data_IF_320683897067
#
_entry.id   IF_320683897067
#
_cell.length_a   1.000
_cell.length_b   1.000
_cell.length_c   1.000
_cell.angle_alpha   90.00
_cell.angle_beta   90.00
_cell.angle_gamma   90.00
#
_symmetry.space_group_name_H-M   'P 1'
#
loop_
_entity.id
_entity.type
_entity.pdbx_description
1 polymer ?
#
# COMPACT_ATOMS: atom_id res chain seq x y z
N UNK A 1 -25.39 -10.98 5.34
CA UNK A 1 -25.00 -10.65 6.51
C UNK A 1 -23.36 -11.29 5.76
N UNK A 2 -22.20 -10.47 5.27
CA UNK A 2 -21.02 -10.51 4.86
C UNK A 2 -19.66 -11.04 6.23
N UNK A 3 -19.88 -12.19 5.68
CA UNK A 3 -19.21 -13.27 6.95
C UNK A 3 -17.45 -12.67 6.48
N UNK A 4 -16.79 -13.22 7.53
CA UNK A 4 -15.47 -13.19 7.38
C UNK A 4 -14.74 -12.89 6.28
N UNK A 5 -15.25 -14.27 5.40
CA UNK A 5 -13.94 -14.96 4.27
C UNK A 5 -14.63 -13.92 3.10
N UNK A 6 -16.07 -13.43 2.89
CA UNK A 6 -16.42 -12.74 2.03
C UNK A 6 -16.43 -10.97 2.53
N UNK A 7 -15.69 -10.85 3.37
CA UNK A 7 -15.18 -9.84 4.15
C UNK A 7 -13.29 -9.48 3.17
N UNK A 8 -12.80 -10.92 3.99
CA UNK A 8 -11.15 -10.38 3.17
C UNK A 8 -11.30 -9.98 1.55
N UNK A 9 -12.31 -10.99 0.74
CA UNK A 9 -12.08 -11.00 -0.46
C UNK A 9 -12.48 -9.48 -1.18
N UNK A 10 -13.66 -9.24 -0.44
CA UNK A 10 -13.94 -7.49 -0.55
C UNK A 10 -12.78 -6.93 -0.44
N UNK A 11 -11.87 -7.04 0.91
CA UNK A 11 -10.74 -6.00 0.81
C UNK A 11 -9.46 -6.26 0.02
N UNK A 12 -9.04 -7.26 -0.71
CA UNK A 12 -8.39 -7.92 -1.43
C UNK A 12 -9.05 -7.35 -2.54
N UNK A 13 -9.94 -7.73 -3.41
CA UNK A 13 -10.34 -6.72 -4.36
C UNK A 13 -10.49 -5.35 -4.81
N UNK A 14 -10.52 -4.43 -3.79
CA UNK A 14 -10.62 -3.10 -3.21
C UNK A 14 -9.20 -2.70 -2.93
N UNK A 15 -7.86 -3.64 -2.41
CA UNK A 15 -6.77 -3.18 -1.78
C UNK A 15 -6.61 -2.72 -0.94
N UNK A 16 -7.50 -2.87 -0.31
CA UNK A 16 -8.24 -2.05 1.09
C UNK A 16 -7.70 -3.10 2.46
N UNK A 17 -6.55 -2.52 3.05
CA UNK A 17 -6.12 -3.49 4.22
C UNK A 17 -6.84 -4.01 5.24
N UNK A 18 -6.66 -4.63 6.28
CA UNK A 18 -7.53 -5.14 7.18
C UNK A 18 -7.08 -6.39 8.31
N UNK A 19 -7.40 -6.43 9.24
CA UNK A 19 -6.76 -7.15 10.47
C UNK A 19 -7.59 -8.22 10.60
N UNK A 20 -7.51 -9.72 10.53
CA UNK A 20 -7.80 -10.74 10.80
C UNK A 20 -7.95 -10.99 12.28
N UNK A 21 -9.14 -10.98 12.78
CA UNK A 21 -8.36 -11.60 14.92
C UNK A 21 -9.36 -12.68 14.60
N UNK A 22 -8.38 -13.41 15.20
CA UNK A 22 -9.11 -14.79 15.46
C UNK A 22 -8.72 -14.86 16.99
N UNK A 23 -10.20 -15.51 17.98
CA UNK A 23 -9.54 -15.99 19.12
C UNK A 23 -8.59 -17.97 18.75
N UNK A 24 -7.63 -17.67 19.31
CA UNK A 24 -6.80 -19.15 18.77
C UNK A 24 -6.46 -19.90 20.21
N UNK A 25 -7.05 -19.04 21.65
CA UNK A 25 -7.06 -20.32 22.28
C UNK A 25 -7.98 -19.66 23.66
N UNK A 26 -8.71 -20.55 24.17
CA UNK A 26 -9.36 -19.93 25.27
C UNK A 26 -9.15 -20.85 26.76
N UNK A 27 -9.38 -20.25 28.04
CA UNK A 27 -9.64 -20.92 28.97
C UNK A 27 -10.55 -20.62 29.90
N UNK A 28 -11.62 -21.37 30.44
CA UNK A 28 -12.93 -21.13 31.10
C UNK A 28 -13.85 -20.56 30.53
N UNK A 29 -14.60 -19.42 31.43
CA UNK A 29 -16.21 -18.78 31.16
C UNK A 29 -15.68 -17.82 29.75
N UNK A 30 -16.23 -17.91 28.70
CA UNK A 30 -15.22 -17.30 27.31
C UNK A 30 -16.53 -16.74 26.74
N UNK A 31 -16.71 -15.68 25.98
CA UNK A 31 -18.12 -14.77 25.16
C UNK A 31 -18.47 -15.94 23.78
N UNK A 32 -17.04 -16.06 23.36
CA UNK A 32 -17.08 -16.94 22.09
C UNK A 32 -15.97 -18.01 22.36
N UNK A 33 -15.88 -18.73 21.40
CA UNK A 33 -15.21 -20.47 21.28
C UNK A 33 -14.08 -20.04 20.28
N UNK A 34 -12.63 -20.79 20.42
CA UNK A 34 -11.61 -20.89 19.60
C UNK A 34 -12.49 -20.99 18.49
N UNK A 35 -11.41 -20.22 17.23
CA UNK A 35 -11.82 -20.37 16.28
C UNK A 35 -13.13 -19.34 15.63
N UNK A 36 -13.15 -18.53 16.39
CA UNK A 36 -13.97 -16.91 16.25
C UNK A 36 -13.14 -16.32 15.73
N UNK A 37 -13.64 -15.37 14.57
CA UNK A 37 -12.87 -14.54 13.74
C UNK A 37 -13.69 -13.42 13.77
N UNK A 38 -13.28 -11.89 13.42
CA UNK A 38 -13.44 -10.55 12.90
C UNK A 38 -12.45 -10.15 12.27
N UNK A 39 -12.94 -9.28 11.03
CA UNK A 39 -12.30 -8.31 10.74
C UNK A 39 -12.26 -7.28 10.34
N UNK A 40 -11.20 -6.27 11.08
CA UNK A 40 -11.35 -5.32 11.20
C UNK A 40 -10.24 -3.90 10.24
N UNK A 41 -11.54 -3.00 9.33
CA UNK A 41 -10.63 -2.00 8.71
C UNK A 41 -10.63 -0.51 9.33
N UNK A 42 -9.88 0.39 8.72
CA UNK A 42 -10.20 1.76 8.96
C UNK A 42 -11.52 2.01 9.38
N UNK A 43 -12.54 1.81 8.71
CA UNK A 43 -14.00 2.38 9.24
C UNK A 43 -14.82 1.85 9.23
N UNK A 44 -14.43 0.10 9.25
CA UNK A 44 -15.42 -1.13 9.20
C UNK A 44 -15.01 -2.38 9.82
N UNK A 45 -15.96 -2.99 10.36
CA UNK A 45 -15.80 -4.50 11.05
C UNK A 45 -16.83 -5.36 10.23
N UNK A 46 -16.59 -6.84 10.36
CA UNK A 46 -16.80 -7.72 10.19
C UNK A 46 -16.68 -8.76 10.86
N UNK A 47 -17.87 -9.76 11.09
CA UNK A 47 -18.23 -10.60 12.20
C UNK A 47 -17.79 -10.00 13.48
N UNK A 48 -17.91 -11.05 14.33
CA UNK A 48 -17.33 -10.78 16.37
C UNK A 48 -17.16 -11.70 16.87
N UNK A 49 -15.81 -11.71 17.80
CA UNK A 49 -15.09 -12.26 18.34
C UNK A 49 -16.15 -12.50 19.66
N UNK A 50 -17.15 -11.90 19.99
CA UNK A 50 -18.17 -11.60 21.31
C UNK A 50 -17.09 -10.85 22.39
N UNK A 51 -18.16 -10.57 23.55
CA UNK A 51 -17.78 -9.80 24.88
C UNK A 51 -17.22 -8.66 24.83
N UNK A 52 -17.65 -7.86 23.94
CA UNK A 52 -18.24 -6.03 24.28
C UNK A 52 -17.18 -5.53 24.27
N UNK A 53 -16.04 -4.95 25.88
CA UNK A 53 -15.18 -5.03 26.13
C UNK A 53 -13.80 -5.93 25.50
N UNK A 54 -14.20 -6.80 25.81
CA UNK A 54 -12.78 -7.85 24.71
C UNK A 54 -12.74 -7.27 23.18
N UNK A 55 -13.55 -6.78 22.73
CA UNK A 55 -13.87 -6.44 21.38
C UNK A 55 -13.39 -5.44 21.07
N UNK A 56 -13.92 -4.09 21.66
CA UNK A 56 -13.84 -2.86 22.00
C UNK A 56 -12.05 -2.68 22.19
N UNK A 57 -11.38 -3.35 23.01
CA UNK A 57 -9.59 -3.59 22.95
C UNK A 57 -8.87 -4.26 21.41
N UNK A 58 -9.39 -5.61 21.29
CA UNK A 58 -9.03 -5.95 20.03
C UNK A 58 -9.35 -4.39 19.02
N UNK A 59 -10.45 -3.90 18.71
CA UNK A 59 -10.54 -2.83 17.56
C UNK A 59 -9.43 -1.90 17.67
N UNK A 60 -9.24 -1.10 18.78
CA UNK A 60 -7.76 -0.42 19.51
C UNK A 60 -6.95 -0.88 19.26
N UNK A 61 -6.29 -1.96 19.53
CA UNK A 61 -5.27 -2.79 18.61
C UNK A 61 -4.86 -2.76 17.26
N UNK A 62 -6.31 -3.86 16.43
CA UNK A 62 -6.27 -4.03 15.37
C UNK A 62 -6.34 -2.26 14.40
N UNK A 63 -6.73 -1.25 14.61
CA UNK A 63 -6.98 -0.15 13.98
C UNK A 63 -5.70 0.72 14.27
N UNK A 64 -4.27 0.48 15.57
CA UNK A 64 -3.19 1.02 15.71
C UNK A 64 -2.19 0.26 14.80
N UNK A 65 -2.35 -1.38 14.46
CA UNK A 65 -1.72 -2.04 13.31
C UNK A 65 -1.70 -1.42 12.45
N UNK A 66 -3.11 -1.26 11.87
CA UNK A 66 -3.61 -0.19 10.54
C UNK A 66 -2.59 0.97 10.39
N UNK A 67 -2.88 1.79 11.05
CA UNK A 67 -2.42 3.34 11.06
C UNK A 67 -0.65 2.98 11.23
N UNK A 68 0.13 2.16 12.04
CA UNK A 68 1.77 2.22 12.09
C UNK A 68 2.10 1.12 10.82
N UNK A 69 1.03 1.19 9.97
CA UNK A 69 1.22 -0.14 8.78
C UNK A 69 2.10 -1.35 8.95
N UNK A 70 2.22 -1.70 10.36
CA UNK A 70 2.75 -3.32 10.91
C UNK A 70 1.97 -4.45 10.13
N UNK A 71 3.07 -5.21 9.56
CA UNK A 71 2.96 -6.29 8.80
C UNK A 71 3.14 -7.89 9.85
N UNK A 72 3.62 -7.29 10.87
CA UNK A 72 3.68 -8.62 11.44
C UNK A 72 2.60 -8.92 12.31
N UNK A 73 2.78 -10.17 12.52
CA UNK A 73 0.95 -10.68 13.36
C UNK A 73 1.52 -10.50 14.88
N UNK A 74 0.43 -10.11 15.65
CA UNK A 74 0.67 -9.91 16.86
C UNK A 74 -0.37 -11.22 17.49
N UNK A 75 0.37 -11.78 18.71
CA UNK A 75 -0.80 -12.11 19.78
C UNK A 75 -0.74 -11.31 20.97
N UNK A 76 -1.79 -11.26 21.52
CA UNK A 76 -2.23 -10.79 23.02
C UNK A 76 -3.53 -11.52 23.75
N UNK A 77 -2.81 -11.48 24.91
CA UNK A 77 -3.98 -12.57 26.32
C UNK A 77 -4.50 -11.47 26.88
N UNK A 78 -5.57 -11.90 27.05
CA UNK A 78 -7.25 -11.10 27.62
C UNK A 78 -7.29 -11.83 28.92
N UNK A 79 -7.20 -11.32 29.60
CA UNK A 79 -7.58 -11.97 31.36
C UNK A 79 -9.52 -11.45 31.61
N UNK A 80 -10.38 -11.82 30.99
CA UNK A 80 -11.98 -11.35 31.32
C UNK A 80 -11.80 -10.89 32.43
N UNK A 81 -11.33 -11.13 33.33
CA UNK A 81 -12.11 -10.97 34.47
C UNK A 81 -12.10 -9.74 34.99
N UNK A 82 -11.91 -9.04 36.09
CA UNK A 82 -11.72 -7.78 36.84
C UNK A 82 -11.02 -6.94 35.77
N UNK A 83 -9.89 -7.78 35.24
CA UNK A 83 -9.36 -6.73 34.67
C UNK A 83 -9.73 -5.84 33.37
N UNK A 84 -11.04 -6.30 32.79
CA UNK A 84 -11.83 -5.59 31.83
C UNK A 84 -13.03 -5.32 31.82
N UNK A 85 -13.89 -5.25 33.19
CA UNK A 85 -15.08 -5.24 33.62
C UNK A 85 -16.39 -5.50 33.30
N UNK A 86 -15.45 -7.69 33.01
CA UNK A 86 -16.42 -8.47 32.55
C UNK A 86 -17.29 -8.79 33.69
N UNK A 87 -17.88 -9.91 33.59
CA UNK A 87 -18.78 -11.08 34.75
C UNK A 87 -17.90 -12.14 34.21
N UNK A 88 -17.52 -12.86 33.08
CA UNK A 88 -16.51 -13.94 32.80
C UNK A 88 -15.23 -13.81 33.41
N UNK A 89 -14.65 -14.88 34.07
CA UNK A 89 -12.98 -15.35 34.62
C UNK A 89 -12.72 -16.03 33.50
N UNK A 90 -12.78 -16.36 32.61
CA UNK A 90 -11.80 -16.95 31.44
C UNK A 90 -10.41 -16.06 30.77
N UNK A 91 -9.98 -16.84 30.38
CA UNK A 91 -8.85 -16.15 29.05
C UNK A 91 -9.06 -16.32 27.79
N UNK A 92 -8.70 -15.09 26.93
CA UNK A 92 -8.69 -15.07 25.38
C UNK A 92 -7.30 -14.59 24.76
N UNK A 93 -6.79 -15.91 24.21
CA UNK A 93 -5.61 -15.57 23.34
C UNK A 93 -6.05 -15.03 22.17
N UNK A 94 -5.62 -13.91 21.61
CA UNK A 94 -5.92 -13.05 20.32
C UNK A 94 -4.81 -13.02 19.08
N UNK A 95 -5.03 -13.69 18.54
CA UNK A 95 -4.34 -13.66 17.01
C UNK A 95 -4.43 -12.31 15.75
N UNK A 96 -3.97 -11.85 15.96
CA UNK A 96 -3.80 -10.46 15.12
C UNK A 96 -3.10 -10.56 13.82
N UNK A 97 -4.07 -11.07 12.51
CA UNK A 97 -3.29 -11.18 11.13
C UNK A 97 -3.59 -10.16 10.35
N UNK A 98 -2.61 -9.31 9.89
CA UNK A 98 -2.86 -8.17 9.04
C UNK A 98 -2.38 -8.44 7.47
N UNK A 99 -3.53 -8.71 7.10
CA UNK A 99 -4.58 -8.88 5.85
C UNK A 99 -4.64 -7.61 4.88
N UNK A 100 -4.42 -8.32 3.74
CA UNK A 100 -4.25 -7.78 1.90
C UNK A 100 -2.37 -6.90 2.06
N UNK A 101 -1.87 -6.87 1.22
CA UNK A 101 -0.58 -6.58 0.69
C UNK A 101 -0.97 -5.28 0.16
N UNK A 102 -0.17 -4.58 1.31
CA UNK A 102 -0.22 -2.52 0.55
C UNK A 102 0.45 -3.06 -1.03
N UNK A 103 -0.57 -2.70 -2.06
CA UNK A 103 -0.26 -2.55 -3.29
C UNK A 103 0.34 -1.13 -3.80
N UNK A 104 1.06 -1.10 -4.53
CA UNK A 104 1.83 0.09 -5.05
C UNK A 104 0.83 0.95 -6.00
N UNK A 105 0.48 2.08 -5.65
CA UNK A 105 -0.24 2.33 -6.59
C UNK A 105 0.71 3.12 -7.48
N UNK A 106 1.03 3.01 -8.75
CA UNK A 106 1.64 3.41 -9.63
C UNK A 106 0.65 4.64 -10.65
N UNK A 107 1.30 5.50 -11.08
CA UNK A 107 0.17 6.40 -11.91
C UNK A 107 1.49 6.74 -12.83
N UNK A 108 1.28 6.33 -14.47
CA UNK A 108 1.89 6.62 -15.30
C UNK A 108 1.09 7.59 -16.42
N UNK A 109 1.48 8.56 -16.49
CA UNK A 109 1.18 10.03 -17.27
C UNK A 109 2.45 9.78 -18.74
N UNK A 110 1.08 9.25 -20.23
CA UNK A 110 1.91 9.69 -20.95
C UNK A 110 1.95 7.85 -21.51
N UNK A 111 1.36 7.27 -22.88
CA UNK A 111 0.87 6.22 -23.50
C UNK A 111 1.75 5.82 -24.73
N UNK A 112 2.74 7.05 -24.65
CA UNK A 112 3.81 6.66 -25.73
C UNK A 112 4.58 5.71 -25.95
N UNK A 113 5.86 5.66 -26.50
CA UNK A 113 6.17 3.96 -27.24
C UNK A 113 7.30 3.44 -25.28
N UNK A 114 7.67 4.78 -24.82
CA UNK A 114 8.31 4.37 -23.84
C UNK A 114 7.52 3.94 -22.92
N UNK A 115 6.12 4.21 -22.48
CA UNK A 115 4.97 3.71 -21.96
C UNK A 115 4.41 2.24 -22.33
N UNK A 116 4.19 2.17 -23.14
CA UNK A 116 3.83 0.72 -24.07
C UNK A 116 4.84 -0.23 -23.68
N UNK A 117 6.44 0.41 -23.39
CA UNK A 117 6.99 -1.14 -22.76
C UNK A 117 7.57 -0.59 -21.31
N UNK A 118 7.34 0.49 -20.71
CA UNK A 118 7.24 0.08 -19.49
C UNK A 118 5.67 -0.32 -18.40
N UNK A 119 4.46 -0.03 -19.21
CA UNK A 119 3.26 -0.54 -18.68
C UNK A 119 3.27 -2.32 -17.72
N UNK A 120 3.67 -2.94 -18.57
CA UNK A 120 3.55 -4.41 -19.19
C UNK A 120 4.85 -4.99 -17.55
N UNK A 121 5.88 -4.23 -17.58
CA UNK A 121 6.92 -4.41 -16.76
C UNK A 121 6.35 -4.67 -15.64
N UNK A 122 5.60 -3.53 -15.16
CA UNK A 122 5.17 -2.49 -13.73
C UNK A 122 4.12 -3.84 -13.88
N UNK A 123 3.19 -4.08 -14.69
CA UNK A 123 1.87 -4.92 -14.57
C UNK A 123 1.99 -6.39 -13.92
N UNK A 124 3.26 -6.78 -14.29
CA UNK A 124 3.79 -8.24 -13.73
C UNK A 124 4.51 -7.77 -12.13
N UNK A 125 4.17 -6.74 -11.85
CA UNK A 125 4.39 -6.81 -10.27
C UNK A 125 3.00 -6.27 -9.41
N UNK A 126 3.70 -7.19 -7.45
CA UNK A 126 2.44 -6.77 -7.21
C UNK A 126 1.91 -5.02 -7.05
N UNK A 127 1.45 -4.52 -8.06
CA UNK A 127 0.82 -3.11 -8.07
C UNK A 127 -0.14 -3.07 -9.11
N UNK A 128 -1.19 -1.73 -9.13
CA UNK A 128 -2.08 -1.46 -10.00
C UNK A 128 -1.39 0.32 -10.41
N UNK A 129 -1.53 -0.20 -11.58
CA UNK A 129 -0.90 1.38 -12.49
C UNK A 129 -2.15 1.50 -13.57
N UNK A 130 -2.33 3.27 -13.13
CA UNK A 130 -3.68 3.55 -13.28
C UNK A 130 -2.65 4.28 -14.58
N UNK A 131 -2.96 4.64 -15.87
CA UNK A 131 -1.97 4.74 -17.20
C UNK A 131 -3.17 5.59 -17.98
N UNK A 132 -2.56 7.09 -17.90
CA UNK A 132 -3.43 8.26 -18.17
C UNK A 132 -2.62 8.75 -19.58
N UNK A 133 -3.45 8.92 -20.42
CA UNK A 133 -3.09 9.55 -21.34
C UNK A 133 -4.27 10.58 -22.13
N UNK A 134 -4.56 11.35 -22.81
CA UNK A 134 -5.36 12.08 -23.74
C UNK A 134 -5.84 11.31 -24.72
N UNK A 135 -4.57 10.92 -25.52
CA UNK A 135 -4.60 10.19 -26.87
C UNK A 135 -5.49 8.64 -26.83
N UNK A 136 -6.44 8.42 -26.95
CA UNK A 136 -7.25 7.13 -26.85
C UNK A 136 -6.17 5.67 -27.90
N UNK A 137 -5.82 6.40 -29.28
CA UNK A 137 -4.40 5.71 -30.11
C UNK A 137 -3.82 5.38 -29.49
N UNK A 138 -3.03 6.03 -28.20
CA UNK A 138 -2.12 5.24 -28.00
C UNK A 138 -1.66 4.13 -27.17
N UNK A 139 -2.71 3.86 -26.86
CA UNK A 139 -2.88 2.61 -26.07
C UNK A 139 -3.10 1.79 -26.40
N UNK A 140 -2.57 0.46 -26.18
CA UNK A 140 -2.39 -1.28 -27.26
C UNK A 140 -4.42 -1.21 -26.79
N UNK A 141 -4.99 -2.21 -27.93
CA UNK A 141 -5.84 -3.25 -27.66
C UNK A 141 -6.14 -3.61 -26.95
N UNK A 142 -5.65 -4.38 -26.30
CA UNK A 142 -5.76 -5.32 -25.04
C UNK A 142 -4.58 -4.66 -23.75
N UNK A 143 -5.20 -4.82 -22.86
CA UNK A 143 -4.73 -3.72 -21.56
C UNK A 143 -4.11 -5.15 -20.67
N UNK A 144 -2.71 -5.17 -19.89
CA UNK A 144 -2.13 -5.93 -19.00
C UNK A 144 -3.00 -5.63 -17.73
N UNK A 145 -3.40 -7.41 -17.12
CA UNK A 145 -4.19 -7.43 -15.91
C UNK A 145 -3.52 -6.55 -14.91
N UNK A 146 -4.48 -5.69 -14.44
CA UNK A 146 -4.29 -4.58 -12.82
C UNK A 146 -3.95 -3.10 -13.54
N UNK A 147 -3.93 -3.47 -14.68
CA UNK A 147 -3.84 -1.86 -15.62
C UNK A 147 -5.13 -1.18 -15.74
N UNK A 148 -5.11 0.03 -15.09
CA UNK A 148 -6.56 0.90 -15.76
C UNK A 148 -6.58 1.95 -16.73
N UNK A 149 -6.60 1.82 -17.70
CA UNK A 149 -6.61 2.62 -18.87
C UNK A 149 -7.50 3.93 -18.05
N UNK A 150 -7.06 5.15 -18.37
CA UNK A 150 -7.67 6.49 -18.33
C UNK A 150 -6.92 7.44 -19.65
N UNK A 151 -8.16 7.71 -19.95
CA UNK A 151 -8.27 8.58 -21.10
C UNK A 151 -9.22 9.75 -20.92
N UNK A 152 -8.19 10.50 -20.38
CA UNK A 152 -8.43 12.63 -20.04
C UNK A 152 -7.74 13.31 -21.00
N UNK A 153 -8.92 14.07 -21.97
CA UNK A 153 -7.55 15.71 -22.61
C UNK A 153 -7.62 16.46 -21.33
N UNK A 154 -7.64 16.37 -20.08
CA UNK A 154 -6.90 17.01 -18.92
C UNK A 154 -6.65 16.26 -17.49
N UNK A 155 -4.87 15.33 -18.52
CA UNK A 155 -4.71 14.90 -17.34
C UNK A 155 -4.08 14.76 -16.08
N UNK A 156 -3.90 16.03 -15.87
CA UNK A 156 -3.58 17.10 -14.61
C UNK A 156 -4.54 16.87 -13.61
N UNK A 157 -6.23 16.47 -14.23
CA UNK A 157 -6.86 16.63 -13.18
C UNK A 157 -6.63 15.56 -12.39
N UNK A 158 -6.25 14.15 -12.88
CA UNK A 158 -6.15 12.78 -12.79
C UNK A 158 -5.30 13.10 -11.41
N UNK A 159 -4.05 13.92 -11.01
CA UNK A 159 -3.58 14.06 -9.83
C UNK A 159 -4.08 14.26 -8.64
N UNK A 160 -5.36 14.54 -8.41
CA UNK A 160 -6.15 15.07 -7.49
C UNK A 160 -6.76 13.37 -6.81
N UNK A 161 -7.20 12.81 -7.75
CA UNK A 161 -7.79 11.78 -7.76
C UNK A 161 -6.73 10.22 -6.95
N UNK A 162 -5.19 10.54 -7.24
CA UNK A 162 -4.50 9.56 -6.85
C UNK A 162 -4.36 9.40 -5.28
N UNK A 163 -4.27 8.01 -4.93
CA UNK A 163 -3.94 7.31 -3.69
C UNK A 163 -2.87 8.04 -2.50
N UNK A 164 -2.79 8.34 -1.79
CA UNK A 164 -1.78 8.90 -0.99
C UNK A 164 -0.05 8.09 -1.24
N UNK A 165 0.51 8.45 -1.30
CA UNK A 165 2.12 7.45 -1.57
C UNK A 165 1.95 7.02 -3.08
N UNK A 166 1.26 7.63 -3.59
CA UNK A 166 1.02 7.03 -5.04
C UNK A 166 2.69 7.50 -6.02
N UNK A 167 2.75 6.29 -6.73
CA UNK A 167 4.66 6.36 -7.57
C UNK A 167 4.35 7.19 -8.69
N UNK A 168 4.38 8.14 -8.97
CA UNK A 168 3.66 9.36 -10.43
C UNK A 168 5.65 9.33 -11.25
N UNK A 169 4.82 8.72 -12.22
CA UNK A 169 5.52 8.65 -13.67
C UNK A 169 5.37 9.45 -14.56
N UNK A 170 6.07 10.32 -15.19
CA UNK A 170 5.51 11.67 -15.78
C UNK A 170 6.48 11.35 -16.70
N UNK A 171 5.90 10.61 -18.25
CA UNK A 171 6.41 10.66 -19.60
C UNK A 171 6.18 11.06 -20.41
N UNK A 172 5.53 11.99 -20.56
CA UNK A 172 4.94 12.74 -22.02
C UNK A 172 5.23 13.35 -22.97
N UNK A 173 4.75 13.76 -24.18
CA UNK A 173 5.59 14.12 -25.70
C UNK A 173 5.57 15.66 -25.36
N UNK A 174 4.95 15.93 -24.10
CA UNK A 174 4.49 17.76 -24.44
C UNK A 174 5.36 18.42 -22.98
N UNK A 175 6.15 18.80 -23.22
CA UNK A 175 7.05 19.94 -22.32
C UNK A 175 6.30 20.66 -21.19
N UNK A 176 5.02 21.32 -21.81
CA UNK A 176 4.08 22.02 -20.85
C UNK A 176 3.11 21.39 -20.38
N UNK A 177 2.63 20.49 -20.82
CA UNK A 177 1.97 19.23 -19.69
C UNK A 177 2.80 18.54 -19.06
N UNK A 178 4.41 18.27 -18.83
CA UNK A 178 5.08 17.35 -18.12
C UNK A 178 4.99 18.74 -17.09
N UNK A 179 5.50 19.99 -16.92
CA UNK A 179 5.52 20.98 -16.09
C UNK A 179 4.30 20.91 -15.27
N UNK A 180 3.26 21.03 -15.64
CA UNK A 180 1.84 20.81 -15.31
C UNK A 180 1.91 20.42 -13.88
N UNK A 181 1.71 18.81 -14.36
CA UNK A 181 1.71 17.62 -13.87
C UNK A 181 2.79 17.53 -12.84
N UNK A 182 3.98 18.03 -13.02
CA UNK A 182 5.01 18.30 -12.35
C UNK A 182 4.93 19.13 -10.78
N UNK A 183 4.36 20.54 -11.43
CA UNK A 183 3.66 21.06 -10.21
C UNK A 183 2.29 20.51 -9.84
N UNK A 184 1.47 20.19 -10.29
CA UNK A 184 0.13 19.43 -9.58
C UNK A 184 0.54 18.41 -8.59
N UNK A 185 1.54 17.27 -8.94
CA UNK A 185 2.39 15.99 -7.93
C UNK A 185 3.51 17.45 -6.47
N UNK A 186 4.22 18.11 -7.43
CA UNK A 186 4.79 18.52 -5.89
C UNK A 186 3.77 19.54 -4.65
N UNK A 187 2.78 20.04 -5.78
CA UNK A 187 2.06 20.57 -4.63
C UNK A 187 0.94 20.11 -3.30
N UNK A 188 1.09 18.94 -4.57
CA UNK A 188 0.08 17.71 -3.63
C UNK A 188 1.20 16.58 -1.91
N UNK A 189 2.37 17.14 -2.63
CA UNK A 189 3.35 16.16 -1.72
C UNK A 189 3.28 14.90 -0.93
N UNK A 190 2.73 14.37 -1.27
CA UNK A 190 2.04 12.79 -0.44
C UNK A 190 1.99 12.11 -1.12
N UNK A 191 2.68 11.86 -2.10
CA UNK A 191 3.44 10.58 -3.06
C UNK A 191 4.75 9.91 -2.82
N UNK A 192 4.82 8.81 -2.82
CA UNK A 192 6.10 8.08 -2.66
C UNK A 192 6.84 7.99 -3.15
N UNK A 193 6.80 8.46 -4.61
CA UNK A 193 7.93 8.52 -5.60
C UNK A 193 7.59 9.46 -7.16
N UNK A 194 8.23 10.03 -6.94
CA UNK A 194 8.21 11.04 -8.54
C UNK A 194 8.74 10.80 -9.13
N UNK A 195 9.05 10.42 -10.80
CA UNK A 195 10.01 10.38 -11.40
C UNK A 195 9.46 10.90 -13.04
N UNK A 196 10.28 12.14 -13.64
CA UNK A 196 10.11 12.69 -14.78
C UNK A 196 10.92 12.31 -16.03
N UNK A 197 10.92 11.97 -16.70
CA UNK A 197 11.31 11.52 -18.20
C UNK A 197 12.31 12.65 -18.53
N UNK A 198 13.64 12.93 -18.81
CA UNK A 198 14.07 13.88 -19.89
C UNK A 198 15.64 13.87 -18.96
N UNK A 199 16.14 15.52 -19.35
CA UNK A 199 17.42 15.16 -19.07
C UNK A 199 17.43 15.80 -18.10
N UNK A 200 19.39 16.16 -17.84
CA UNK A 200 19.69 17.05 -16.43
C UNK A 200 19.34 18.42 -16.99
N UNK A 201 19.69 18.97 -18.39
CA UNK A 201 18.98 20.03 -18.57
C UNK A 201 17.52 20.40 -18.73
N UNK A 202 16.96 19.41 -18.84
CA UNK A 202 15.26 19.68 -18.88
C UNK A 202 14.73 20.26 -17.14
N UNK A 203 15.45 19.01 -16.02
CA UNK A 203 15.89 19.58 -14.85
C UNK A 203 15.60 20.99 -14.29
N UNK A 204 16.59 21.23 -14.96
CA UNK A 204 17.28 22.78 -14.43
C UNK A 204 16.65 24.05 -15.11
N UNK A 205 15.63 23.72 -15.73
CA UNK A 205 14.72 24.29 -16.26
C UNK A 205 13.58 24.21 -16.05
N UNK A 206 13.06 23.02 -15.70
CA UNK A 206 12.03 22.80 -14.26
C UNK A 206 11.98 23.52 -12.98
N UNK A 207 13.04 23.16 -12.58
CA UNK A 207 13.25 23.84 -11.45
C UNK A 207 13.04 25.38 -11.34
N UNK A 208 13.90 26.08 -12.09
CA UNK A 208 13.78 27.44 -12.08
C UNK A 208 12.69 27.92 -12.45
N UNK A 209 11.56 27.45 -13.41
CA UNK A 209 10.28 27.68 -13.44
C UNK A 209 9.79 27.56 -12.58
N UNK A 210 9.55 26.50 -11.94
CA UNK A 210 8.90 26.13 -9.99
C UNK A 210 9.11 26.97 -9.40
N UNK A 211 10.42 27.57 -9.20
CA UNK A 211 11.00 28.49 -7.81
C UNK A 211 10.41 29.53 -8.32
N UNK A 212 10.17 30.04 -9.27
CA UNK A 212 9.38 31.50 -9.77
C UNK A 212 8.31 31.34 -9.48
N UNK A 213 7.64 30.37 -9.28
CA UNK A 213 6.00 29.78 -8.74
C UNK A 213 5.88 29.55 -7.45
N UNK A 214 7.42 29.44 -6.82
CA UNK A 214 7.06 29.33 -5.47
C UNK A 214 7.25 28.38 -4.46
N UNK A 215 7.77 27.54 -5.36
CA UNK A 215 7.96 25.85 -4.52
C UNK A 215 9.52 26.08 -3.84
N UNK A 216 9.26 25.28 -2.94
CA UNK A 216 10.52 24.59 -2.02
C UNK A 216 11.43 24.32 -2.48
N UNK A 217 12.38 24.83 -2.28
CA UNK A 217 13.71 23.65 -2.63
C UNK A 217 13.76 22.06 -2.45
N UNK A 218 13.13 21.88 -1.13
CA UNK A 218 13.11 20.42 -0.73
C UNK A 218 12.37 19.78 -1.55
N UNK A 219 11.13 20.36 -1.84
CA UNK A 219 10.21 19.77 -2.21
C UNK A 219 10.49 19.46 -3.88
N UNK A 220 11.28 20.26 -4.38
CA UNK A 220 11.95 20.22 -5.73
C UNK A 220 13.07 19.41 -6.10
N UNK A 221 13.58 18.73 -4.86
CA UNK A 221 15.11 17.56 -4.62
C UNK A 221 14.01 16.51 -4.68
N UNK A 222 12.64 16.14 -4.24
CA UNK A 222 11.47 14.71 -4.09
C UNK A 222 11.71 14.88 -6.00
N UNK A 223 11.86 15.69 -6.76
CA UNK A 223 11.79 15.20 -8.25
C UNK A 223 12.96 14.29 -8.78
N UNK A 224 12.75 12.94 -9.42
CA UNK A 224 13.57 12.37 -10.27
C UNK A 224 13.85 12.50 -11.76
N UNK A 225 14.64 13.04 -12.02
CA UNK A 225 14.94 13.74 -13.58
C UNK A 225 16.40 13.99 -14.11
N UNK A 226 16.92 12.88 -14.55
CA UNK A 226 16.41 11.90 -15.33
C UNK A 226 15.83 11.05 -14.09
N UNK A 227 14.83 10.46 -14.65
CA UNK A 227 14.70 8.97 -14.17
C UNK A 227 15.22 7.95 -14.53
N UNK A 228 14.73 6.71 -13.96
CA UNK A 228 15.85 5.88 -14.49
C UNK A 228 17.63 5.19 -13.54
N UNK A 229 17.57 3.94 -13.27
CA UNK A 229 19.28 3.92 -12.80
C UNK A 229 19.84 3.84 -14.43
N UNK A 230 20.67 4.91 -13.81
CA UNK A 230 22.19 5.46 -14.30
C UNK A 230 22.84 4.36 -15.25
N UNK A 231 22.87 3.16 -14.60
CA UNK A 231 23.49 1.65 -15.21
C UNK A 231 23.16 1.94 -16.54
N UNK A 232 22.07 1.31 -16.42
CA UNK A 232 21.21 1.27 -17.73
C UNK A 232 21.21 1.98 -19.16
N UNK A 233 21.72 2.06 -19.67
CA UNK A 233 22.49 2.89 -20.68
C UNK A 233 21.91 2.14 -21.56
N UNK A 234 21.14 2.92 -22.60
CA UNK A 234 20.31 2.84 -23.82
C UNK A 234 19.40 4.10 -24.29
N UNK A 235 18.90 3.62 -25.67
CA UNK A 235 17.69 4.98 -25.89
C UNK A 235 16.80 4.22 -26.70
N UNK A 236 16.74 2.65 -26.60
CA UNK A 236 15.87 2.00 -26.90
C UNK A 236 14.47 2.03 -25.67
N UNK A 237 13.28 2.42 -26.60
CA UNK A 237 12.18 2.43 -25.03
C UNK A 237 12.17 1.42 -24.48
N UNK A 238 12.63 0.15 -24.60
CA UNK A 238 12.81 -1.53 -23.56
C UNK A 238 13.58 -0.96 -22.56
N UNK A 239 14.78 -0.51 -23.27
CA UNK A 239 16.07 -0.16 -22.02
C UNK A 239 15.97 1.33 -21.09
N UNK A 240 14.92 1.98 -21.59
CA UNK A 240 14.38 3.25 -20.88
C UNK A 240 13.59 2.43 -19.58
N UNK A 241 12.99 1.40 -20.11
CA UNK A 241 11.50 0.88 -19.40
C UNK A 241 11.83 0.09 -18.14
N UNK A 242 13.21 -0.57 -17.96
CA UNK A 242 13.75 -1.87 -17.80
C UNK A 242 14.53 -0.79 -16.76
N UNK A 243 15.04 0.51 -16.89
CA UNK A 243 15.88 1.22 -16.12
C UNK A 243 15.04 2.13 -15.19
N UNK A 244 13.56 2.05 -16.21
CA UNK A 244 12.60 3.27 -14.69
C UNK A 244 11.93 2.17 -13.91
N UNK A 245 11.47 0.71 -14.13
CA UNK A 245 11.08 -0.29 -13.54
C UNK A 245 12.19 -0.39 -12.17
N UNK A 246 13.34 -0.71 -12.71
CA UNK A 246 14.51 -1.19 -11.77
C UNK A 246 14.94 0.10 -10.95
N UNK A 247 14.36 1.06 -11.25
CA UNK A 247 14.37 2.52 -9.86
C UNK A 247 13.12 2.16 -9.31
N UNK A 248 12.13 2.48 -9.65
CA UNK A 248 10.79 1.96 -8.83
C UNK A 248 10.69 0.79 -7.98
N UNK A 249 11.20 -0.61 -8.24
CA UNK A 249 11.23 -1.83 -7.64
C UNK A 249 12.58 -1.62 -6.13
N UNK A 250 13.40 -0.80 -6.54
CA UNK A 250 14.70 -0.37 -5.66
C UNK A 250 13.86 0.50 -3.88
N UNK A 251 12.95 1.12 -4.99
CA UNK A 251 12.05 2.49 -3.93
C UNK A 251 10.95 1.78 -3.65
N UNK A 252 10.37 0.48 -3.84
CA UNK A 252 9.58 0.08 -3.51
C UNK A 252 10.12 -1.24 -2.42
N UNK A 253 10.93 -1.71 -2.71
CA UNK A 253 11.66 -2.51 -1.82
C UNK A 253 12.00 -1.84 -0.14
N UNK A 254 12.68 -1.11 -0.53
CA UNK A 254 12.95 -0.11 0.87
C UNK A 254 11.67 0.28 1.39
N UNK A 255 10.46 0.73 0.92
CA UNK A 255 9.40 1.20 1.38
C UNK A 255 8.45 0.32 2.07
N UNK A 256 8.39 -0.85 1.10
CA UNK A 256 7.94 -1.94 1.73
C UNK A 256 8.31 -3.18 2.20
N UNK A 257 9.69 -3.74 2.03
CA UNK A 257 10.37 -4.95 2.19
C UNK A 257 10.63 -5.34 3.73
N UNK A 258 11.27 -3.94 4.30
CA UNK A 258 11.96 -4.46 5.54
C UNK A 258 11.31 -4.08 7.00
N UNK A 259 10.44 -4.17 6.89
CA UNK A 259 9.68 -4.16 8.48
C UNK A 259 9.19 -5.58 9.11
N UNK A 260 9.52 -6.90 8.54
CA UNK A 260 9.59 -8.38 8.65
C UNK A 260 10.57 -8.30 9.88
N UNK A 261 11.28 -7.93 10.08
CA UNK A 261 12.18 -8.57 11.31
C UNK A 261 11.96 -8.35 12.99
N UNK A 262 11.11 -9.21 13.81
CA UNK A 262 11.54 -8.91 15.27
C UNK A 262 9.76 -8.84 15.39
N UNK A 263 9.09 -10.26 15.43
CA UNK A 263 8.16 -10.78 16.59
C UNK A 263 9.05 -11.17 17.59
N UNK A 264 7.91 -11.16 18.67
CA UNK A 264 8.52 -12.11 19.96
C UNK A 264 8.28 -13.45 19.75
N UNK A 265 8.90 -14.32 20.36
CA UNK A 265 8.30 -15.81 20.28
C UNK A 265 7.43 -16.09 20.90
N UNK A 266 6.41 -16.90 20.03
CA UNK A 266 5.11 -17.31 20.76
C UNK A 266 5.16 -18.26 22.28
N UNK A 267 6.06 -18.73 21.84
CA UNK A 267 6.65 -19.10 23.08
C UNK A 267 6.09 -19.11 24.23
N UNK A 268 6.33 -17.72 24.54
CA UNK A 268 6.32 -16.60 25.86
C UNK A 268 4.51 -15.92 26.00
N UNK A 269 4.15 -16.39 25.55
CA UNK A 269 2.65 -16.18 25.22
C UNK A 269 1.49 -17.07 25.98
N UNK A 270 2.07 -18.59 26.15
CA UNK A 270 0.86 -19.61 26.22
C UNK A 270 2.05 -20.12 27.49
N UNK A 271 0.26 -20.44 28.05
CA UNK A 271 1.17 -21.08 29.18
C UNK A 271 1.82 -22.71 29.27
N UNK A 272 3.08 -22.62 29.71
CA UNK A 272 3.74 -24.27 29.20
C UNK A 272 2.62 -25.39 29.88
N UNK A 273 1.93 -26.13 28.64
CA UNK A 273 1.53 -27.03 28.99
C UNK A 273 0.88 -28.15 30.42
N UNK A 274 -0.11 -28.32 30.86
CA UNK A 274 0.15 -29.03 31.91
C UNK A 274 0.07 -30.31 31.75
N UNK A 275 -0.10 -30.70 30.59
CA UNK A 275 -0.40 -31.94 29.91
C UNK A 275 1.15 -33.02 29.50
N UNK A 276 2.41 -32.40 29.98
CA UNK A 276 3.44 -33.28 30.15
C UNK A 276 3.90 -33.56 31.84
N UNK A 277 3.10 -33.31 32.28
CA UNK A 277 3.58 -33.81 34.31
C UNK A 277 2.98 -34.97 34.62
N UNK A 278 1.99 -35.85 34.08
CA UNK A 278 1.68 -37.06 34.62
C UNK A 278 1.83 -38.29 33.62
N UNK A 279 3.20 -38.20 34.02
CA UNK A 279 3.77 -39.91 33.77
C UNK A 279 4.17 -40.65 35.55
#
# INVERSE_FOLDING_TARGET
MNNWISALAELQARSEPGILVTIIEELGSTPRNAGSKMVVCTERIYDTIGGGHLEYKAMEIAREMLASGTRQTRLERFNLGASLGQCCGGVNVLLFEPMGEPVAHIAVFGAGHVGRALVPLLASLPCRVRWIDAREHEFPESMPEGVLKIVNDEPVDEVAQLPVGTYCIVMTHNHQLDLELTAAILKRGDFGYFGLIGSKTKRVKFEHRLRESGFDASLLQRMRCPMGLAEVKGKLPIEIAVSIAAEVIATYNVSFGQHSANAEPIARLLPASRRSQSQ
#
